data_IF_337304883126
#
_entry.id   IF_337304883126
#
_cell.length_a   1.000
_cell.length_b   1.000
_cell.length_c   1.000
_cell.angle_alpha   90.00
_cell.angle_beta   90.00
_cell.angle_gamma   90.00
#
_symmetry.space_group_name_H-M   'P 1'
#
loop_
_entity.id
_entity.type
_entity.pdbx_description
1 polymer ?
#
# COMPACT_ATOMS: atom_id res chain seq x y z
N UNK A 1 -9.90 -5.28 13.29
CA UNK A 1 -9.26 -4.23 13.27
C UNK A 1 -10.79 -3.57 13.10
N UNK A 2 -10.40 -2.42 13.69
CA UNK A 2 -12.02 -2.02 13.39
C UNK A 2 -11.98 -1.15 11.44
N UNK A 3 -13.35 -1.60 10.77
CA UNK A 3 -13.45 -0.91 9.43
C UNK A 3 -12.97 0.17 9.44
N UNK A 4 -12.95 1.23 10.15
CA UNK A 4 -12.86 2.62 9.76
C UNK A 4 -11.17 2.64 10.04
N UNK A 5 -10.32 2.27 10.71
CA UNK A 5 -8.70 2.27 10.67
C UNK A 5 -8.40 1.45 9.44
N UNK A 6 -8.72 0.49 8.94
CA UNK A 6 -8.59 -0.43 7.76
C UNK A 6 -8.21 0.66 6.53
N UNK A 7 -9.48 1.05 6.01
CA UNK A 7 -10.38 1.74 5.49
C UNK A 7 -8.97 3.29 5.12
N UNK A 8 -9.00 3.57 6.48
CA UNK A 8 -8.32 5.26 6.47
C UNK A 8 -7.33 4.83 6.19
N UNK A 9 -6.21 3.75 7.13
CA UNK A 9 -4.72 3.42 6.81
C UNK A 9 -4.42 2.84 5.10
N UNK A 10 -5.24 2.56 4.47
CA UNK A 10 -4.93 1.70 3.34
C UNK A 10 -5.19 2.99 2.03
N UNK A 11 -6.38 3.71 2.39
CA UNK A 11 -6.53 5.15 1.74
C UNK A 11 -5.26 6.10 1.90
N UNK A 12 -4.99 6.31 3.30
CA UNK A 12 -4.27 7.47 2.99
C UNK A 12 -2.65 7.34 3.00
N UNK A 13 -2.18 5.70 3.86
CA UNK A 13 -0.91 5.18 3.47
C UNK A 13 -0.41 5.42 1.69
N UNK A 14 -1.15 4.50 0.79
CA UNK A 14 -1.59 4.38 -0.43
C UNK A 14 -1.79 6.04 -0.99
N UNK A 15 -2.26 7.16 -0.75
CA UNK A 15 -1.79 8.20 -1.44
C UNK A 15 -1.16 8.83 -0.94
N UNK A 16 -0.06 8.93 0.48
CA UNK A 16 0.87 9.25 0.69
C UNK A 16 2.25 8.44 -0.44
N UNK A 17 2.03 7.51 -0.16
CA UNK A 17 3.16 6.64 -1.36
C UNK A 17 3.06 7.20 -2.68
N UNK A 18 1.77 7.50 -3.02
CA UNK A 18 1.65 8.02 -4.34
C UNK A 18 2.40 9.24 -4.46
N UNK A 19 2.00 10.05 -4.11
CA UNK A 19 2.78 11.48 -3.74
C UNK A 19 4.26 11.27 -3.42
N UNK A 20 4.83 10.79 -2.70
CA UNK A 20 6.39 10.05 -2.72
C UNK A 20 6.98 9.38 -3.83
N UNK A 21 6.37 8.28 -4.59
CA UNK A 21 6.40 7.73 -5.18
C UNK A 21 6.78 8.59 -6.76
N UNK A 22 5.50 9.50 -7.21
CA UNK A 22 5.90 10.75 -8.09
C UNK A 22 6.52 11.78 -7.53
N UNK A 23 6.90 12.23 -6.67
CA UNK A 23 8.09 12.92 -6.23
C UNK A 23 9.50 12.47 -6.84
N UNK A 24 9.53 11.12 -6.19
CA UNK A 24 10.88 10.27 -6.80
C UNK A 24 10.81 10.38 -8.52
N UNK A 25 9.99 9.55 -8.77
CA UNK A 25 10.15 9.37 -10.41
C UNK A 25 10.06 10.39 -11.07
N UNK A 26 9.60 12.06 -10.62
CA UNK A 26 10.01 13.32 -11.17
C UNK A 26 11.03 14.54 -11.09
N UNK A 27 11.57 13.76 -9.92
CA UNK A 27 12.84 13.78 -9.19
C UNK A 27 13.85 13.33 -10.53
N UNK A 28 13.70 12.25 -10.73
CA UNK A 28 14.98 11.33 -11.10
C UNK A 28 14.56 11.51 -12.60
N UNK A 29 13.73 12.44 -12.90
CA UNK A 29 13.82 12.88 -15.15
C UNK A 29 14.23 14.64 -14.63
N UNK A 30 13.57 15.58 -13.44
CA UNK A 30 13.82 16.82 -13.92
C UNK A 30 15.13 17.15 -13.06
N UNK A 31 15.45 16.15 -12.42
CA UNK A 31 16.53 16.63 -11.60
C UNK A 31 17.93 16.11 -12.23
N UNK A 32 17.89 15.62 -13.72
CA UNK A 32 19.27 14.99 -14.37
C UNK A 32 20.39 15.85 -14.40
N UNK A 33 20.29 17.21 -15.19
CA UNK A 33 21.08 18.38 -14.92
C UNK A 33 22.16 18.34 -13.27
N UNK A 34 21.49 18.20 -12.32
CA UNK A 34 21.54 18.54 -10.87
C UNK A 34 22.27 17.70 -10.29
N UNK A 35 21.85 15.93 -10.50
CA UNK A 35 21.97 15.19 -9.88
C UNK A 35 22.66 13.89 -10.34
N UNK A 36 24.64 13.64 -10.26
CA UNK A 36 24.99 12.75 -10.90
C UNK A 36 24.85 11.53 -10.52
N UNK A 37 23.34 11.21 -11.33
CA UNK A 37 23.26 9.83 -11.08
C UNK A 37 23.71 9.05 -12.93
N UNK A 38 24.02 7.83 -12.60
CA UNK A 38 24.36 7.29 -14.20
C UNK A 38 22.88 6.81 -14.65
N UNK A 39 23.01 7.17 -15.96
CA UNK A 39 21.64 6.59 -16.52
C UNK A 39 21.14 5.47 -16.65
N UNK A 40 21.57 3.97 -15.63
CA UNK A 40 21.09 2.95 -15.90
C UNK A 40 20.69 2.75 -14.36
N UNK A 41 21.33 3.80 -13.38
CA UNK A 41 20.46 3.61 -11.45
C UNK A 41 19.60 4.62 -12.04
N UNK A 42 19.39 5.31 -13.16
CA UNK A 42 18.31 6.34 -13.12
C UNK A 42 16.77 5.84 -13.55
N UNK A 43 17.28 4.74 -14.66
CA UNK A 43 16.14 4.44 -15.71
C UNK A 43 15.64 3.18 -14.25
N UNK A 44 16.31 2.73 -13.44
CA UNK A 44 16.12 1.92 -12.59
C UNK A 44 15.24 2.10 -11.49
N UNK A 45 15.75 3.74 -10.85
CA UNK A 45 14.75 4.65 -9.72
C UNK A 45 13.20 4.58 -10.82
N UNK A 46 13.48 5.05 -12.11
CA UNK A 46 12.24 5.03 -12.64
C UNK A 46 11.19 4.44 -12.65
N UNK A 47 12.04 3.15 -13.26
CA UNK A 47 10.92 1.60 -12.84
C UNK A 47 10.17 1.62 -11.62
N UNK A 48 11.04 1.11 -10.77
CA UNK A 48 10.74 0.93 -9.68
C UNK A 48 9.60 1.74 -9.23
N UNK A 49 9.54 2.73 -9.38
CA UNK A 49 8.62 3.76 -8.52
C UNK A 49 7.41 3.78 -9.39
N UNK A 50 7.43 3.64 -10.91
CA UNK A 50 6.50 3.42 -12.08
C UNK A 50 5.49 2.19 -11.12
N UNK A 51 6.58 0.89 -10.69
CA UNK A 51 5.75 -0.20 -10.11
C UNK A 51 5.24 -0.19 -8.92
N UNK A 52 5.44 0.98 -7.91
CA UNK A 52 5.24 1.75 -7.11
C UNK A 52 3.77 2.44 -7.06
N UNK A 53 3.23 3.42 -8.30
CA UNK A 53 2.35 4.15 -8.80
C UNK A 53 1.52 2.77 -9.45
N UNK A 54 1.55 1.90 -9.68
CA UNK A 54 1.06 1.22 -10.41
C UNK A 54 0.24 0.44 -8.96
N UNK A 55 0.97 -0.26 -7.97
CA UNK A 55 -0.12 -1.09 -6.93
C UNK A 55 -0.06 0.28 -6.25
N UNK A 56 -0.18 1.19 -5.75
CA UNK A 56 -0.83 2.23 -5.14
C UNK A 56 -2.00 2.99 -5.77
N UNK A 57 -2.16 2.79 -6.92
CA UNK A 57 -3.94 3.17 -7.35
C UNK A 57 -4.08 1.53 -7.43
N UNK A 58 -3.92 1.13 -7.59
CA UNK A 58 -4.61 -0.77 -7.10
C UNK A 58 -5.12 -0.74 -5.54
N UNK A 59 -4.13 -0.21 -4.86
CA UNK A 59 -5.05 0.17 -3.26
C UNK A 59 -5.73 0.92 -2.69
N UNK A 60 -5.70 1.90 -3.69
CA UNK A 60 -6.57 3.45 -3.73
C UNK A 60 -8.06 2.91 -4.31
N UNK A 61 -7.72 2.43 -5.22
CA UNK A 61 -9.08 1.32 -5.47
C UNK A 61 -9.80 0.59 -4.96
N UNK A 62 -9.20 -0.08 -3.92
CA UNK A 62 -10.26 -1.49 -3.29
C UNK A 62 -9.89 -0.60 -1.73
N UNK A 63 -9.49 0.69 -1.27
CA UNK A 63 -10.04 1.29 -0.43
C UNK A 63 -11.13 1.92 -0.77
N UNK A 64 -11.32 2.67 -1.91
CA UNK A 64 -12.68 3.43 -2.30
C UNK A 64 -13.99 2.44 -2.27
N UNK A 65 -13.53 0.95 -2.78
CA UNK A 65 -14.69 0.02 -2.66
C UNK A 65 -14.88 -1.02 -1.34
N UNK A 66 -14.29 -0.91 0.03
CA UNK A 66 -14.20 -1.08 0.93
C UNK A 66 -15.52 -1.19 1.91
N UNK A 67 -15.91 0.32 1.73
CA UNK A 67 -17.47 0.37 2.34
C UNK A 67 -18.23 -0.29 1.96
N UNK A 68 -18.53 -0.95 0.67
CA UNK A 68 -19.22 -1.72 -0.10
C UNK A 68 -19.32 -3.05 -0.03
N UNK A 69 -17.61 -3.61 0.57
CA UNK A 69 -17.33 -4.81 0.34
C UNK A 69 -17.46 -5.23 2.16
N UNK A 70 -17.42 -4.36 2.87
CA UNK A 70 -18.05 -4.63 4.27
C UNK A 70 -19.38 -4.58 4.86
N UNK A 71 -20.10 -4.04 3.71
CA UNK A 71 -21.46 -3.70 4.09
C UNK A 71 -22.27 -5.15 3.81
N UNK A 72 -21.80 -5.91 2.35
CA UNK A 72 -22.29 -7.13 2.28
C UNK A 72 -21.60 -8.63 2.64
N UNK A 73 -22.49 -9.60 2.91
CA UNK A 73 -21.83 -10.82 3.35
C UNK A 73 -20.46 -11.64 3.68
N UNK A 74 -20.69 -11.98 4.35
CA UNK A 74 -19.02 -12.87 5.31
C UNK A 74 -18.26 -13.31 3.75
N UNK A 75 -19.02 -13.87 3.17
CA UNK A 75 -18.49 -14.55 1.58
C UNK A 75 -17.94 -13.04 1.19
N UNK A 76 -17.96 -11.97 0.43
CA UNK A 76 -17.64 -11.07 -0.25
C UNK A 76 -16.17 -10.50 0.56
N UNK A 77 -16.45 -10.41 1.52
CA UNK A 77 -15.68 -10.02 2.56
C UNK A 77 -13.81 -11.15 2.47
N UNK A 78 -14.39 -12.16 2.83
CA UNK A 78 -13.00 -13.38 2.52
C UNK A 78 -12.92 -13.56 0.94
N UNK A 79 -13.58 -13.16 0.09
CA UNK A 79 -12.85 -13.18 -1.36
C UNK A 79 -12.51 -11.98 -1.47
N UNK A 80 -12.31 -10.48 -0.54
CA UNK A 80 -11.58 -9.16 -0.90
C UNK A 80 -10.34 -9.84 -0.36
N UNK A 81 -10.24 -10.09 0.90
CA UNK A 81 -8.96 -10.50 1.83
C UNK A 81 -8.38 -11.40 1.06
N UNK A 82 -8.61 -12.32 0.43
CA UNK A 82 -7.72 -13.26 -0.33
C UNK A 82 -7.23 -12.33 -1.80
N UNK A 83 -8.00 -11.62 -2.57
CA UNK A 83 -7.70 -10.75 -3.23
C UNK A 83 -6.56 -9.83 -3.32
N UNK A 84 -6.80 -8.97 -1.96
CA UNK A 84 -5.70 -7.96 -1.49
C UNK A 84 -4.21 -8.80 -1.33
N UNK A 85 -4.57 -9.99 -0.79
CA UNK A 85 -3.56 -10.88 -0.12
C UNK A 85 -2.75 -11.17 -1.58
N UNK A 86 -3.15 -11.71 -2.93
CA UNK A 86 -2.67 -12.52 -3.54
C UNK A 86 -1.92 -11.33 -4.34
N UNK A 87 -2.92 -10.20 -4.78
CA UNK A 87 -1.78 -8.84 -4.91
C UNK A 87 -0.53 -8.56 -4.35
N UNK A 88 -0.94 -8.29 -2.98
CA UNK A 88 0.12 -7.88 -2.15
C UNK A 88 1.49 -8.99 -1.80
N UNK A 89 0.98 -10.29 -1.85
CA UNK A 89 2.46 -11.32 -2.39
C UNK A 89 2.96 -10.91 -3.42
N UNK A 90 2.29 -10.39 -4.69
CA UNK A 90 3.15 -10.28 -5.92
C UNK A 90 3.33 -8.74 -5.74
N UNK A 91 3.44 -8.05 -4.82
CA UNK A 91 3.96 -6.74 -4.74
C UNK A 91 5.30 -6.98 -4.18
N UNK A 92 5.48 -8.22 -3.31
CA UNK A 92 6.30 -8.01 -1.56
C UNK A 92 7.58 -8.34 -2.60
N UNK A 93 8.21 -8.84 -3.72
CA UNK A 93 9.43 -9.03 -4.27
C UNK A 93 9.71 -8.00 -4.75
N UNK A 94 8.53 -6.93 -5.45
CA UNK A 94 9.31 -5.71 -5.06
C UNK A 94 9.52 -4.54 -4.26
N UNK A 95 8.93 -4.58 -2.98
CA UNK A 95 9.88 -4.13 -1.69
C UNK A 95 10.98 -4.57 -1.45
N UNK A 96 11.86 -5.73 -2.05
CA UNK A 96 13.42 -6.36 -1.62
C UNK A 96 13.92 -5.74 -2.45
N UNK A 97 13.54 -5.40 -3.92
CA UNK A 97 13.97 -4.83 -5.16
C UNK A 97 14.16 -3.26 -4.84
N UNK A 98 13.07 -2.47 -4.23
CA UNK A 98 13.51 -1.15 -3.95
C UNK A 98 14.47 -0.86 -3.09
N UNK A 99 14.86 -1.92 -1.55
CA UNK A 99 15.20 -1.63 -0.72
C UNK A 99 17.26 -1.89 -1.08
N UNK A 100 17.34 -2.54 -2.31
CA UNK A 100 18.62 -2.29 -3.23
C UNK A 100 18.78 -0.82 -3.33
N UNK A 101 18.12 -0.09 -4.01
CA UNK A 101 18.49 1.40 -3.64
C UNK A 101 18.97 1.99 -2.68
N UNK A 102 19.05 1.62 -1.44
CA UNK A 102 19.94 1.95 -0.39
C UNK A 102 21.42 1.90 -0.38
N UNK A 103 22.06 0.91 -1.51
CA UNK A 103 23.20 0.42 -1.70
C UNK A 103 23.81 1.17 -2.83
N UNK A 104 22.85 1.92 -3.13
CA UNK A 104 23.42 2.90 -5.08
C UNK A 104 23.68 4.16 -4.20
N UNK A 105 25.11 4.97 -5.00
CA UNK A 105 24.87 6.20 -3.81
C UNK A 105 24.26 7.17 -4.59
N UNK A 106 23.56 7.63 -3.73
CA UNK A 106 22.31 8.22 -3.86
C UNK A 106 22.59 9.65 -3.53
N UNK A 107 21.91 10.76 -4.14
CA UNK A 107 22.37 11.66 -3.55
C UNK A 107 21.05 12.21 -2.09
N UNK A 108 21.66 12.88 -1.20
CA UNK A 108 20.90 12.94 0.38
C UNK A 108 19.37 12.95 -0.01
N UNK A 109 19.33 13.78 -0.74
CA UNK A 109 17.62 14.06 -0.54
C UNK A 109 16.80 13.45 -1.82
N UNK A 110 17.49 11.99 -2.57
CA UNK A 110 17.14 11.08 -3.14
C UNK A 110 17.06 9.88 -2.39
N UNK A 111 18.10 9.75 -1.49
CA UNK A 111 18.58 8.94 -0.39
C UNK A 111 17.30 9.30 0.93
N UNK A 112 16.87 10.36 1.09
CA UNK A 112 16.11 10.34 2.06
C UNK A 112 14.70 10.23 1.39
N UNK A 113 13.94 10.19 0.07
CA UNK A 113 12.48 10.02 -0.59
C UNK A 113 12.71 8.38 -0.71
N UNK A 114 13.72 7.90 -0.78
CA UNK A 114 13.85 6.54 -0.74
C UNK A 114 13.35 5.49 0.22
N UNK A 115 14.59 6.12 1.41
CA UNK A 115 13.80 5.73 3.05
C UNK A 115 12.24 6.33 3.25
N UNK A 116 11.92 7.27 2.86
CA UNK A 116 10.74 7.37 3.32
C UNK A 116 9.64 6.45 2.51
N UNK A 117 9.86 6.80 1.57
CA UNK A 117 9.18 5.46 0.70
C UNK A 117 8.83 4.13 1.15
N UNK A 118 10.19 3.43 1.43
CA UNK A 118 10.11 2.34 2.58
C UNK A 118 9.28 2.37 3.61
N UNK A 119 9.59 2.90 4.44
CA UNK A 119 8.72 3.14 5.90
C UNK A 119 7.34 3.23 5.50
N UNK A 120 7.10 4.57 4.54
CA UNK A 120 5.73 4.33 4.19
C UNK A 120 4.96 2.74 3.68
N UNK A 121 5.96 2.04 2.54
CA UNK A 121 5.82 0.90 2.07
C UNK A 121 5.48 -0.50 3.45
N UNK A 122 6.54 -0.38 3.59
CA UNK A 122 6.56 -1.47 5.17
C UNK A 122 4.96 -1.02 5.66
N UNK A 123 4.33 0.34 6.34
CA UNK A 123 3.33 1.02 7.39
C UNK A 123 2.03 -0.03 6.47
N UNK A 124 2.16 0.40 5.24
CA UNK A 124 1.09 -0.33 3.83
C UNK A 124 0.83 -1.85 3.99
N UNK A 125 2.05 -2.75 3.81
CA UNK A 125 2.25 -3.63 4.43
C UNK A 125 1.53 -4.37 5.43
N UNK A 126 1.78 -3.81 6.41
CA UNK A 126 1.47 -3.91 7.77
C UNK A 126 0.14 -3.76 8.27
N UNK A 127 -0.32 -3.21 7.79
CA UNK A 127 -1.87 -2.59 7.40
C UNK A 127 -2.59 -3.76 7.13
N UNK A 128 -2.02 -4.30 5.53
CA UNK A 128 -2.95 -4.76 4.62
C UNK A 128 -2.82 -6.20 5.12
N UNK A 129 -1.25 -6.84 5.44
CA UNK A 129 -1.44 -7.91 6.11
C UNK A 129 -2.25 -8.14 7.77
N UNK A 130 -2.14 -7.15 8.56
CA UNK A 130 -3.16 -7.77 9.63
C UNK A 130 -4.39 -7.29 9.39
N UNK A 131 -4.89 -6.97 8.28
CA UNK A 131 -6.35 -7.53 8.01
C UNK A 131 -6.95 -8.48 7.31
N UNK A 132 -6.00 -8.90 6.55
CA UNK A 132 -5.84 -10.36 6.04
C UNK A 132 -6.21 -11.27 6.93
N UNK A 133 -4.78 -10.97 8.32
CA UNK A 133 -4.93 -12.05 9.60
C UNK A 133 -6.39 -12.05 10.13
N UNK A 134 -7.09 -11.03 10.62
CA UNK A 134 -8.15 -10.14 10.88
C UNK A 134 -9.13 -11.05 9.91
N UNK A 135 -9.03 -11.19 8.68
CA UNK A 135 -10.06 -11.47 7.66
C UNK A 135 -9.88 -13.43 7.72
N UNK A 136 -9.03 -13.68 7.45
CA UNK A 136 -9.03 -15.03 7.64
C UNK A 136 -8.53 -16.33 8.16
N UNK A 137 -7.70 -15.66 9.46
CA UNK A 137 -7.17 -16.44 10.82
C UNK A 137 -7.85 -16.40 11.87
N UNK A 138 -8.27 -15.21 12.43
CA UNK A 138 -9.12 -14.88 13.23
C UNK A 138 -10.82 -16.51 13.24
N UNK A 139 -10.99 -16.62 15.10
CA UNK A 139 -11.92 -17.65 14.98
C UNK A 139 -13.19 -16.59 14.57
N UNK A 140 -14.06 -17.27 13.77
CA UNK A 140 -15.15 -17.34 12.80
C UNK A 140 -16.36 -16.73 13.55
N UNK A 141 -16.29 -16.78 15.00
CA UNK A 141 -17.36 -16.21 15.94
C UNK A 141 -16.42 -15.23 16.62
N UNK A 142 -15.22 -14.75 16.47
CA UNK A 142 -14.78 -13.61 16.98
C UNK A 142 -14.96 -12.45 15.56
N UNK A 143 -14.44 -13.50 14.39
CA UNK A 143 -15.11 -12.20 13.20
C UNK A 143 -16.34 -11.74 12.79
N UNK A 144 -17.30 -12.81 13.13
CA UNK A 144 -18.55 -12.51 13.23
C UNK A 144 -18.98 -11.13 13.87
N UNK A 145 -18.59 -11.34 15.42
CA UNK A 145 -19.03 -10.16 16.20
C UNK A 145 -18.82 -8.92 16.05
N UNK A 146 -17.11 -9.47 15.18
CA UNK A 146 -16.27 -7.73 14.75
C UNK A 146 -17.05 -7.03 13.71
N UNK A 147 -17.96 -8.08 12.41
CA UNK A 147 -18.25 -7.65 11.29
C UNK A 147 -19.15 -6.68 12.11
N UNK A 148 -20.27 -7.58 12.91
CA UNK A 148 -21.66 -7.22 12.99
C UNK A 148 -21.60 -5.80 14.12
N UNK A 149 -20.66 -5.78 14.81
CA UNK A 149 -20.24 -4.21 15.58
C UNK A 149 -19.92 -3.20 14.34
N UNK A 150 -19.13 -3.26 13.53
CA UNK A 150 -19.02 -2.53 12.38
C UNK A 150 -20.11 -1.92 11.73
N UNK A 151 -20.83 -3.12 11.58
CA UNK A 151 -22.12 -2.90 10.68
C UNK A 151 -23.30 -2.09 11.33
N UNK A 152 -23.15 -2.23 12.64
CA UNK A 152 -24.23 -0.98 13.37
C UNK A 152 -23.37 0.02 13.90
N UNK A 153 -21.96 0.26 14.06
CA UNK A 153 -21.84 1.42 14.01
C UNK A 153 -21.31 2.59 12.45
N UNK A 154 -21.28 1.49 11.50
CA UNK A 154 -20.84 2.76 10.41
C UNK A 154 -21.74 2.36 9.16
N UNK A 155 -22.70 1.18 9.31
CA UNK A 155 -23.77 1.07 7.78
C UNK A 155 -25.10 1.21 8.49
N UNK A 156 -25.36 0.92 9.42
CA UNK A 156 -27.19 0.92 10.19
C UNK A 156 -27.44 2.42 10.28
N UNK A 157 -26.49 3.38 10.42
CA UNK A 157 -26.86 5.15 11.05
C UNK A 157 -26.62 5.67 9.67
N UNK A 158 -26.57 5.27 8.25
CA UNK A 158 -26.60 5.58 6.73
C UNK A 158 -28.29 5.61 6.66
#
# INVERSE_FOLDING_TARGET
>A
MDYKYFHDGLLSLSAVQLVFSSTLLLGSILLKPYIALEPAERDYIIILAIINLIFNFYYLIEASKLERVFSLEEKHILKFGKRILVVSLFYTPHLFVFISLLFINLHDLQLMLVILNLIIELLLFGVIFKEIYDILFKEETERKFELEQNRKLYFEKK
#
